data_IF_456551353594
#
_entry.id   IF_456551353594
#
_cell.length_a   1.000
_cell.length_b   1.000
_cell.length_c   1.000
_cell.angle_alpha   90.00
_cell.angle_beta   90.00
_cell.angle_gamma   90.00
#
_symmetry.space_group_name_H-M   'P 1'
#
loop_
_entity.id
_entity.type
_entity.pdbx_description
1 polymer ?
#
# COMPACT_ATOMS: atom_id res chain seq x y z
N UNK A 1 -2.92 17.88 -32.45
CA UNK A 1 -2.39 18.98 -31.24
C UNK A 1 -4.02 19.76 -30.89
N UNK A 2 -4.56 19.64 -30.27
CA UNK A 2 -5.41 20.45 -29.03
C UNK A 2 -5.52 21.70 -28.54
N UNK A 3 -5.78 22.57 -29.11
CA UNK A 3 -5.91 24.03 -28.49
C UNK A 3 -7.60 24.42 -28.16
N UNK A 4 -7.33 25.17 -26.54
CA UNK A 4 -9.01 25.40 -25.95
C UNK A 4 -8.40 26.94 -25.34
N UNK A 5 -9.15 27.30 -25.12
CA UNK A 5 -9.14 29.00 -24.83
C UNK A 5 -10.27 29.11 -23.52
N UNK A 6 -9.87 29.35 -22.41
CA UNK A 6 -10.28 29.71 -21.35
C UNK A 6 -10.56 31.71 -21.06
N UNK A 7 -11.27 31.58 -20.14
CA UNK A 7 -11.12 33.40 -19.00
C UNK A 7 -10.70 32.67 -17.79
N UNK A 8 -9.46 33.43 -17.50
CA UNK A 8 -8.89 33.57 -16.21
C UNK A 8 -9.87 33.20 -14.93
N UNK A 9 -10.94 34.04 -14.67
CA UNK A 9 -11.89 33.98 -13.73
C UNK A 9 -12.68 32.64 -14.00
N UNK A 10 -13.16 31.93 -15.49
CA UNK A 10 -13.60 31.13 -15.65
C UNK A 10 -12.89 29.72 -15.23
N UNK A 11 -11.52 29.46 -15.33
CA UNK A 11 -10.49 28.68 -15.07
C UNK A 11 -10.44 28.62 -13.50
N UNK A 12 -10.57 29.65 -13.31
CA UNK A 12 -10.27 30.03 -11.46
C UNK A 12 -11.96 28.93 -11.21
N UNK A 13 -12.64 29.02 -11.46
CA UNK A 13 -14.20 28.44 -11.30
C UNK A 13 -13.84 27.18 -11.55
N UNK A 14 -13.23 26.51 -12.64
CA UNK A 14 -13.55 24.97 -12.87
C UNK A 14 -12.48 24.51 -11.94
N UNK A 15 -11.53 25.16 -11.32
CA UNK A 15 -10.79 24.92 -10.76
C UNK A 15 -11.08 24.88 -8.76
N UNK A 16 -11.98 25.72 -8.57
CA UNK A 16 -12.79 25.60 -7.21
C UNK A 16 -11.48 26.83 -6.55
N UNK A 17 -11.01 27.45 -7.16
CA UNK A 17 -10.42 28.58 -6.35
C UNK A 17 -10.56 30.38 -6.66
N UNK A 18 -11.40 30.37 -6.83
CA UNK A 18 -12.20 31.81 -7.55
C UNK A 18 -12.03 32.37 -6.34
N UNK A 19 -11.79 32.86 -4.75
CA UNK A 19 -11.08 33.20 -3.82
C UNK A 19 -10.30 33.05 -3.58
N UNK A 20 -9.55 32.86 -4.52
CA UNK A 20 -7.41 32.47 -3.91
C UNK A 20 -6.90 33.37 -5.26
N UNK A 21 -5.61 33.37 -4.76
CA UNK A 21 -4.84 34.37 -5.81
C UNK A 21 -5.28 35.91 -6.42
N UNK A 22 -5.63 36.46 -5.98
CA UNK A 22 -6.25 37.74 -5.95
C UNK A 22 -5.41 38.13 -7.12
N UNK A 23 -4.42 38.16 -7.46
CA UNK A 23 -3.49 38.65 -8.55
C UNK A 23 -3.21 37.46 -9.50
N UNK A 24 -3.38 37.93 -10.39
CA UNK A 24 -3.00 36.94 -11.62
C UNK A 24 -1.53 36.61 -11.89
N UNK A 25 -0.58 37.76 -11.28
CA UNK A 25 0.58 36.96 -11.10
C UNK A 25 0.76 35.72 -10.29
N UNK A 26 -0.21 35.32 -8.87
CA UNK A 26 0.23 34.85 -7.86
C UNK A 26 -0.30 33.14 -9.01
N UNK A 27 -1.57 33.31 -9.74
CA UNK A 27 -2.32 32.42 -9.94
C UNK A 27 -0.87 32.06 -11.39
N UNK A 28 -0.79 32.27 -12.21
CA UNK A 28 0.08 32.26 -13.09
C UNK A 28 1.57 31.68 -12.56
N UNK A 29 2.01 31.71 -11.45
CA UNK A 29 3.50 31.45 -10.53
C UNK A 29 2.68 29.55 -9.93
N UNK A 30 1.82 29.83 -9.01
CA UNK A 30 1.82 28.68 -8.18
C UNK A 30 0.42 27.67 -8.96
N UNK A 31 -0.48 28.00 -10.05
CA UNK A 31 -1.17 26.95 -10.29
C UNK A 31 -0.45 26.76 -12.08
N UNK A 32 -0.39 27.65 -12.79
CA UNK A 32 -0.46 27.24 -14.40
C UNK A 32 1.20 26.89 -14.64
N UNK A 33 2.26 27.78 -14.01
CA UNK A 33 3.42 26.94 -14.05
C UNK A 33 3.83 25.94 -13.70
N UNK A 34 2.94 25.77 -12.32
CA UNK A 34 3.25 24.35 -11.54
C UNK A 34 2.79 22.89 -12.29
N UNK A 35 1.54 23.23 -12.68
CA UNK A 35 0.93 22.56 -13.58
C UNK A 35 1.76 21.78 -14.67
N UNK A 36 2.00 23.23 -15.63
CA UNK A 36 3.05 22.99 -16.71
C UNK A 36 3.82 21.65 -16.41
N UNK A 37 4.77 22.09 -15.25
CA UNK A 37 5.90 21.27 -15.21
C UNK A 37 5.44 20.00 -14.60
N UNK A 38 4.36 19.69 -14.03
CA UNK A 38 3.61 18.49 -13.52
C UNK A 38 3.61 17.48 -14.27
N UNK A 39 2.70 18.10 -15.09
CA UNK A 39 2.17 17.24 -16.46
C UNK A 39 2.88 17.13 -17.63
N UNK A 40 4.05 17.48 -17.70
CA UNK A 40 5.28 17.36 -18.31
C UNK A 40 5.72 16.10 -17.90
N UNK A 41 5.90 16.08 -16.28
CA UNK A 41 6.83 15.06 -15.69
C UNK A 41 6.19 13.85 -15.85
N UNK A 42 4.77 14.12 -15.33
CA UNK A 42 3.93 12.79 -15.00
C UNK A 42 3.33 12.47 -15.37
N UNK A 43 3.16 13.17 -16.96
CA UNK A 43 1.95 12.78 -17.82
C UNK A 43 2.20 12.41 -19.25
N UNK A 44 2.04 11.66 -20.03
CA UNK A 44 1.64 11.28 -21.62
C UNK A 44 1.31 12.63 -22.22
N UNK A 45 0.95 13.69 -21.78
CA UNK A 45 0.76 14.99 -22.06
C UNK A 45 1.60 16.47 -21.85
N UNK A 46 1.64 17.50 -22.30
CA UNK A 46 2.25 18.42 -21.73
C UNK A 46 1.53 19.67 -22.57
N UNK A 47 1.81 20.93 -21.97
CA UNK A 47 1.06 21.70 -23.03
C UNK A 47 2.13 23.02 -22.42
N UNK A 48 1.55 24.28 -23.62
CA UNK A 48 2.05 25.51 -23.48
C UNK A 48 0.59 26.34 -23.27
N UNK A 49 1.03 27.55 -23.13
CA UNK A 49 -0.33 28.13 -22.93
C UNK A 49 0.20 30.33 -23.19
N UNK A 50 -0.66 31.09 -24.19
CA UNK A 50 -0.67 32.42 -24.53
C UNK A 50 -1.64 33.13 -23.66
N UNK A 51 -0.90 34.20 -23.01
CA UNK A 51 -1.69 35.24 -22.21
C UNK A 51 -2.73 36.25 -23.51
N UNK A 52 -3.71 36.33 -23.34
CA UNK A 52 -4.48 37.30 -24.33
C UNK A 52 -5.05 38.34 -23.36
N UNK A 53 -5.09 39.37 -23.53
CA UNK A 53 -4.98 40.86 -22.59
C UNK A 53 -5.72 41.61 -23.81
N UNK A 54 -6.74 41.73 -24.06
CA UNK A 54 -8.05 42.31 -24.51
C UNK A 54 -7.62 43.93 -24.34
N UNK A 55 -7.23 44.40 -23.03
CA UNK A 55 -6.67 45.60 -22.50
C UNK A 55 -5.68 45.35 -22.06
N UNK A 56 -4.52 46.07 -22.15
CA UNK A 56 -2.89 46.07 -22.20
C UNK A 56 -2.94 45.88 -20.50
N UNK A 57 -3.43 45.73 -19.50
CA UNK A 57 -3.04 45.91 -17.84
C UNK A 57 -3.32 44.77 -17.79
N UNK A 58 -4.02 44.13 -18.07
CA UNK A 58 -4.99 42.78 -17.10
C UNK A 58 -4.88 41.78 -18.55
N UNK A 59 -4.59 40.31 -18.17
CA UNK A 59 -4.65 39.06 -18.59
C UNK A 59 -6.15 38.45 -18.64
N UNK A 60 -6.81 38.76 -19.45
CA UNK A 60 -8.25 38.30 -19.63
C UNK A 60 -8.53 36.57 -19.39
N UNK A 61 -7.88 36.06 -20.39
CA UNK A 61 -7.90 34.99 -21.20
C UNK A 61 -6.77 33.99 -21.41
N UNK A 62 -6.24 32.81 -21.52
CA UNK A 62 -5.37 31.74 -21.48
C UNK A 62 -5.96 30.95 -22.65
N UNK A 63 -5.03 30.80 -23.42
CA UNK A 63 -4.87 29.97 -25.07
C UNK A 63 -3.77 28.43 -24.87
N UNK A 64 -4.36 28.00 -24.15
CA UNK A 64 -3.73 26.46 -23.69
C UNK A 64 -3.59 25.71 -25.33
N UNK A 65 -2.17 25.22 -25.62
CA UNK A 65 -1.98 24.21 -27.11
C UNK A 65 -1.19 23.02 -25.92
N UNK A 66 -2.13 21.80 -26.36
CA UNK A 66 -1.62 20.44 -25.96
C UNK A 66 -0.94 19.76 -26.88
N UNK A 67 0.11 19.07 -26.36
CA UNK A 67 1.13 18.36 -27.15
C UNK A 67 1.40 16.74 -26.67
N UNK A 68 1.37 15.97 -27.71
CA UNK A 68 1.81 14.24 -27.18
C UNK A 68 3.13 14.64 -26.52
N UNK A 69 3.68 13.99 -24.79
CA UNK A 69 5.27 13.65 -24.59
C UNK A 69 6.09 12.96 -25.05
N UNK A 70 7.21 13.33 -25.10
CA UNK A 70 8.28 12.56 -25.60
C UNK A 70 8.13 11.57 -24.96
N UNK A 71 8.09 11.30 -23.60
CA UNK A 71 8.62 10.20 -22.74
C UNK A 71 7.83 9.28 -23.41
N UNK A 72 7.69 7.98 -23.95
CA UNK A 72 7.10 7.04 -24.60
C UNK A 72 7.72 5.84 -23.16
N UNK A 73 6.61 5.23 -22.76
CA UNK A 73 6.69 3.49 -22.32
C UNK A 73 7.87 3.19 -20.82
N UNK A 74 6.55 3.47 -19.58
CA UNK A 74 6.65 2.89 -18.31
C UNK A 74 8.29 2.60 -18.08
N UNK A 75 8.87 3.64 -17.42
CA UNK A 75 9.68 3.26 -16.16
C UNK A 75 8.58 3.58 -14.96
N UNK A 76 8.44 2.16 -14.49
CA UNK A 76 7.75 2.50 -13.20
C UNK A 76 8.86 1.73 -12.13
N UNK A 77 9.66 2.82 -12.07
CA UNK A 77 10.18 3.15 -10.72
C UNK A 77 9.85 4.37 -10.53
N UNK A 78 9.15 4.37 -9.32
CA UNK A 78 9.20 4.68 -8.00
C UNK A 78 9.40 6.24 -8.04
N UNK A 79 8.62 6.90 -8.29
CA UNK A 79 8.73 8.57 -7.36
C UNK A 79 7.64 9.56 -7.71
N UNK A 80 6.95 9.83 -6.93
CA UNK A 80 6.14 11.18 -6.83
C UNK A 80 5.03 11.65 -8.03
N UNK A 81 3.77 11.25 -7.81
CA UNK A 81 2.70 12.60 -7.81
C UNK A 81 1.52 11.43 -7.40
N UNK A 82 0.64 11.80 -5.93
CA UNK A 82 -0.53 11.70 -5.55
C UNK A 82 -0.50 12.60 -4.51
N UNK A 83 -1.07 13.77 -4.99
CA UNK A 83 -1.85 14.46 -3.48
C UNK A 83 -2.88 14.63 -4.54
N UNK A 84 -3.66 13.95 -4.50
CA UNK A 84 -5.19 14.35 -4.49
C UNK A 84 -5.55 14.77 -2.65
N UNK A 85 -5.87 15.92 -3.02
CA UNK A 85 -7.04 16.59 -1.93
C UNK A 85 -7.94 16.06 -1.16
N UNK A 86 -7.46 15.10 0.20
CA UNK A 86 -8.36 14.82 0.79
C UNK A 86 -7.46 14.25 2.44
N UNK A 87 -5.56 15.03 2.04
CA UNK A 87 -4.96 14.54 2.99
C UNK A 87 -4.20 16.34 3.24
N UNK A 88 -4.97 17.18 3.36
CA UNK A 88 -4.66 18.30 3.75
C UNK A 88 -4.22 18.61 5.33
N UNK A 89 -4.55 18.13 6.45
CA UNK A 89 -4.35 17.71 7.28
C UNK A 89 -3.05 17.13 7.81
N UNK A 90 -2.56 16.08 6.74
CA UNK A 90 -0.71 15.48 7.12
C UNK A 90 0.02 16.42 6.44
N UNK A 91 -0.33 17.25 5.90
CA UNK A 91 1.07 17.87 5.47
C UNK A 91 1.98 18.45 6.59
N UNK A 92 2.94 17.60 7.09
CA UNK A 92 4.15 17.45 7.49
C UNK A 92 3.94 17.61 9.32
N UNK A 93 3.11 17.02 10.29
CA UNK A 93 3.32 17.32 11.75
C UNK A 93 4.92 17.36 12.11
N UNK A 94 5.35 16.42 11.41
CA UNK A 94 6.88 16.66 12.45
C UNK A 94 8.11 17.79 11.92
N UNK A 95 7.46 18.44 10.60
CA UNK A 95 8.30 19.81 10.52
C UNK A 95 7.47 20.63 10.95
N UNK A 96 5.97 20.71 11.80
CA UNK A 96 5.62 21.57 12.62
C UNK A 96 6.55 21.55 13.96
N UNK A 97 6.75 20.12 14.45
CA UNK A 97 7.43 19.97 15.63
C UNK A 97 8.69 20.40 15.69
N UNK A 98 9.55 19.99 14.63
CA UNK A 98 11.30 20.65 14.54
C UNK A 98 11.17 21.92 14.47
N UNK A 99 10.02 22.62 14.46
CA UNK A 99 10.22 24.08 14.32
C UNK A 99 9.61 24.34 15.61
N UNK A 100 8.85 23.93 16.11
CA UNK A 100 8.50 24.03 17.67
C UNK A 100 9.94 23.28 18.32
N UNK A 101 11.11 22.89 18.35
CA UNK A 101 12.18 22.75 18.50
C UNK A 101 13.29 24.22 18.50
N UNK A 102 12.85 25.30 17.65
CA UNK A 102 13.22 26.28 17.13
C UNK A 102 14.57 26.43 16.17
N UNK A 103 14.03 24.97 15.18
CA UNK A 103 14.88 25.20 13.97
C UNK A 103 14.16 26.10 12.78
N UNK A 104 15.10 27.20 12.67
CA UNK A 104 14.94 27.80 11.32
C UNK A 104 14.58 26.70 10.21
N UNK A 105 13.76 27.51 9.26
CA UNK A 105 13.36 26.70 7.93
C UNK A 105 14.28 26.48 7.17
N UNK A 106 15.39 27.67 6.78
CA UNK A 106 16.47 27.86 6.25
C UNK A 106 17.44 26.33 6.83
N UNK A 107 17.24 25.95 7.69
CA UNK A 107 18.42 24.91 8.34
C UNK A 107 17.88 23.77 8.33
N UNK A 108 16.19 23.69 8.51
CA UNK A 108 15.49 22.69 7.68
C UNK A 108 15.76 22.26 6.34
N UNK A 109 16.09 23.20 5.74
CA UNK A 109 15.66 22.71 3.98
C UNK A 109 16.95 22.87 4.02
N UNK A 110 18.35 23.11 4.19
CA UNK A 110 19.85 23.07 3.73
C UNK A 110 20.54 22.53 4.31
N UNK A 111 20.17 21.75 5.96
CA UNK A 111 21.37 21.42 6.75
C UNK A 111 20.51 19.67 7.03
N UNK A 112 19.21 19.89 7.22
CA UNK A 112 18.57 18.55 7.63
C UNK A 112 18.09 17.82 6.32
N UNK A 113 17.60 18.34 5.65
CA UNK A 113 16.55 17.35 4.21
C UNK A 113 17.76 17.60 3.55
N UNK A 114 18.48 18.24 3.00
CA UNK A 114 19.96 17.56 2.47
C UNK A 114 20.62 17.02 2.73
N UNK A 115 20.87 16.54 3.98
CA UNK A 115 21.62 15.72 4.55
C UNK A 115 21.70 14.23 4.59
N UNK A 116 20.06 14.47 5.19
CA UNK A 116 19.93 13.08 6.48
C UNK A 116 18.39 12.37 5.57
N UNK A 117 18.49 11.40 5.53
CA UNK A 117 17.25 10.34 4.88
C UNK A 117 16.15 11.07 5.85
N UNK A 118 15.14 11.21 5.50
CA UNK A 118 13.53 11.83 5.93
C UNK A 118 13.29 10.63 7.39
N UNK A 119 13.92 8.97 7.31
CA UNK A 119 13.46 8.49 8.21
C UNK A 119 14.16 8.42 9.09
N UNK A 120 15.61 8.62 9.02
CA UNK A 120 16.54 8.88 10.16
C UNK A 120 15.95 10.12 10.77
N UNK A 121 16.11 11.25 9.88
CA UNK A 121 15.07 12.35 10.57
C UNK A 121 13.80 12.17 12.03
N UNK A 122 13.18 11.74 11.25
CA UNK A 122 11.79 11.43 11.96
C UNK A 122 11.88 10.55 13.13
N UNK A 123 12.59 9.74 12.77
CA UNK A 123 13.09 8.97 14.35
C UNK A 123 13.90 9.42 15.08
N UNK A 124 14.90 10.22 14.50
CA UNK A 124 15.82 11.14 15.81
C UNK A 124 14.90 11.68 16.38
N UNK A 125 14.27 12.54 15.57
CA UNK A 125 12.87 13.25 16.73
C UNK A 125 11.90 12.90 17.34
N UNK A 126 11.12 11.86 16.73
CA UNK A 126 10.74 11.12 18.20
C UNK A 126 11.23 10.51 19.32
N UNK A 127 13.10 9.97 19.44
CA UNK A 127 14.13 10.22 20.75
C UNK A 127 14.01 11.29 21.26
N UNK A 128 14.13 12.16 20.49
CA UNK A 128 14.45 13.91 21.10
C UNK A 128 13.33 14.02 22.20
N UNK A 129 12.43 13.81 21.04
CA UNK A 129 11.18 13.88 21.69
C UNK A 129 10.52 13.58 23.39
N UNK A 130 10.73 12.48 23.48
CA UNK A 130 11.13 11.38 24.28
C UNK A 130 11.91 12.02 25.06
N UNK A 131 13.19 11.81 25.02
CA UNK A 131 14.14 12.35 26.36
C UNK A 131 13.66 14.12 27.01
N UNK A 132 13.02 14.84 25.86
CA UNK A 132 12.60 16.11 26.32
C UNK A 132 11.65 15.95 27.45
N UNK A 133 10.74 14.64 27.34
CA UNK A 133 10.20 14.89 28.37
C UNK A 133 10.06 14.47 30.03
N UNK A 134 11.38 13.91 30.37
CA UNK A 134 11.67 13.10 30.79
C UNK A 134 13.15 14.59 31.60
N UNK A 135 14.03 15.12 30.55
CA UNK A 135 15.06 16.01 30.84
C UNK A 135 15.02 17.11 30.31
N UNK A 136 15.26 18.17 31.46
CA UNK A 136 15.41 19.94 30.85
C UNK A 136 16.37 20.39 30.23
N UNK A 137 16.28 20.33 28.90
CA UNK A 137 17.12 20.82 28.13
C UNK A 137 16.57 22.09 27.41
N UNK A 138 17.95 22.80 27.59
CA UNK A 138 17.93 24.29 27.07
C UNK A 138 17.95 24.80 26.12
N UNK A 139 18.55 24.07 25.00
CA UNK A 139 18.21 24.42 23.50
C UNK A 139 17.81 23.40 23.13
N UNK A 140 16.66 22.98 22.52
CA UNK A 140 15.83 21.71 22.14
C UNK A 140 16.25 21.42 20.27
N UNK A 141 16.84 22.65 19.72
CA UNK A 141 17.21 22.91 18.29
C UNK A 141 18.80 22.31 18.08
N UNK A 142 19.21 22.63 19.11
CA UNK A 142 21.02 22.84 19.28
C UNK A 142 21.11 21.12 19.41
N UNK A 143 20.50 20.70 20.44
CA UNK A 143 20.39 18.92 20.63
C UNK A 143 20.01 18.55 19.59
N UNK A 144 18.77 18.35 19.22
CA UNK A 144 18.41 17.91 18.02
C UNK A 144 19.66 17.95 16.41
N UNK A 145 20.10 19.09 16.36
CA UNK A 145 20.89 18.97 15.23
C UNK A 145 22.12 17.90 15.69
N UNK A 146 22.72 18.38 17.40
CA UNK A 146 24.02 17.53 17.45
C UNK A 146 23.34 16.14 17.47
N UNK A 147 22.14 15.53 18.10
CA UNK A 147 21.83 14.24 17.78
C UNK A 147 21.59 13.79 16.15
N UNK A 148 21.31 14.70 15.54
CA UNK A 148 21.53 13.89 14.22
C UNK A 148 22.62 13.89 13.81
N UNK A 149 23.76 14.88 13.74
CA UNK A 149 25.41 14.83 13.28
C UNK A 149 26.51 13.70 14.12
N UNK A 150 25.86 13.82 15.55
CA UNK A 150 26.88 13.08 15.99
C UNK A 150 26.79 11.47 16.02
N UNK A 151 24.49 11.32 15.61
CA UNK A 151 24.14 10.09 15.69
C UNK A 151 23.86 9.20 16.97
N UNK A 152 23.80 10.06 17.32
CA UNK A 152 23.46 9.35 18.96
C UNK A 152 21.81 8.29 19.07
N UNK A 153 21.30 8.04 18.25
CA UNK A 153 19.90 6.80 18.09
C UNK A 153 19.98 6.06 16.94
N UNK A 154 21.46 5.94 16.00
CA UNK A 154 21.77 5.52 14.82
C UNK A 154 21.47 3.85 15.40
N UNK A 155 22.10 3.10 17.15
CA UNK A 155 22.01 1.87 17.01
C UNK A 155 20.70 1.59 17.40
N UNK A 156 20.05 2.64 17.95
CA UNK A 156 18.48 1.88 18.27
C UNK A 156 17.86 2.22 17.15
N UNK A 157 18.02 2.49 16.37
CA UNK A 157 17.35 3.18 14.90
C UNK A 157 17.64 2.30 14.27
N UNK A 158 18.74 1.45 13.94
CA UNK A 158 19.24 0.20 13.46
C UNK A 158 18.63 -0.93 14.29
N UNK A 159 18.71 -0.76 15.08
CA UNK A 159 17.70 -2.45 16.20
C UNK A 159 16.21 -2.21 15.83
N UNK A 160 15.75 -1.26 15.93
CA UNK A 160 14.34 -1.41 15.36
C UNK A 160 14.27 -1.53 14.01
N UNK A 161 14.77 -1.20 12.92
CA UNK A 161 14.54 -1.57 11.18
C UNK A 161 14.67 -3.20 11.46
N UNK A 162 16.27 -3.44 11.84
CA UNK A 162 16.34 -4.67 12.04
C UNK A 162 15.14 -5.82 12.87
N UNK A 163 14.41 -4.86 13.89
CA UNK A 163 13.56 -5.80 14.48
C UNK A 163 11.88 -5.89 13.27
N UNK A 164 12.23 -4.84 12.62
CA UNK A 164 11.00 -4.72 11.95
C UNK A 164 10.92 -5.75 10.41
N UNK A 165 12.09 -5.63 10.43
CA UNK A 165 12.66 -6.74 8.61
C UNK A 165 12.10 -7.83 9.27
N UNK A 166 12.78 -8.26 10.41
CA UNK A 166 12.67 -9.72 10.77
C UNK A 166 11.15 -10.09 10.51
N UNK A 167 10.30 -9.58 11.21
CA UNK A 167 9.04 -9.66 11.57
C UNK A 167 8.42 -9.63 9.98
N UNK A 168 8.53 -8.80 8.91
CA UNK A 168 7.90 -8.93 7.88
C UNK A 168 8.34 -10.21 7.60
N UNK A 169 9.55 -10.85 7.43
CA UNK A 169 9.95 -12.12 6.99
C UNK A 169 9.41 -12.91 6.95
N UNK A 170 8.88 -12.90 8.05
CA UNK A 170 8.15 -14.28 9.02
C UNK A 170 6.81 -13.87 8.61
N UNK A 171 6.35 -12.94 8.46
CA UNK A 171 4.70 -13.26 7.73
C UNK A 171 4.57 -13.20 6.12
N UNK A 172 5.65 -13.10 5.65
CA UNK A 172 5.42 -13.28 4.03
C UNK A 172 6.12 -14.86 3.75
N UNK A 173 6.37 -15.11 4.60
CA UNK A 173 6.91 -17.02 4.98
C UNK A 173 5.91 -17.29 4.87
N UNK A 174 4.50 -17.14 6.16
CA UNK A 174 3.36 -17.47 6.79
C UNK A 174 2.56 -17.77 5.92
N UNK A 175 2.64 -16.37 5.31
CA UNK A 175 1.38 -16.31 3.94
C UNK A 175 1.90 -17.06 3.00
N UNK A 176 3.05 -16.98 2.47
CA UNK A 176 3.30 -18.03 1.24
C UNK A 176 3.16 -19.53 1.80
N UNK A 177 3.00 -19.95 2.85
CA UNK A 177 2.83 -21.58 3.15
C UNK A 177 1.74 -21.38 3.23
N UNK A 178 0.51 -21.01 4.21
CA UNK A 178 -0.52 -20.77 3.89
C UNK A 178 -1.29 -20.70 2.19
N UNK A 179 -0.90 -19.99 1.20
CA UNK A 179 -1.10 -20.26 -0.20
C UNK A 179 -0.84 -21.92 -0.06
N UNK A 180 0.34 -21.93 -0.41
CA UNK A 180 0.60 -23.34 -0.56
C UNK A 180 0.03 -24.63 -0.19
N UNK A 181 -0.42 -24.49 0.63
CA UNK A 181 -1.36 -25.34 1.88
C UNK A 181 -2.65 -25.29 0.87
N UNK A 182 -3.62 -24.28 0.70
CA UNK A 182 -4.95 -23.78 0.09
C UNK A 182 -4.73 -24.27 -1.17
N UNK A 183 -3.80 -24.27 -2.01
CA UNK A 183 -3.77 -24.84 -3.21
C UNK A 183 -3.71 -26.41 -3.56
N UNK A 184 -2.87 -27.16 -2.01
CA UNK A 184 -2.86 -28.66 -2.15
C UNK A 184 -4.18 -29.23 -1.50
N UNK A 185 -4.70 -28.23 -1.53
CA UNK A 185 -5.90 -28.99 -0.40
C UNK A 185 -7.03 -28.77 -1.43
N UNK A 186 -6.84 -27.86 -2.19
CA UNK A 186 -8.02 -27.46 -3.59
C UNK A 186 -7.78 -29.21 -4.59
N UNK A 187 -6.13 -28.46 -5.04
CA UNK A 187 -5.74 -29.45 -5.96
C UNK A 187 -6.64 -31.02 -5.41
N UNK A 188 -6.26 -31.70 -3.87
CA UNK A 188 -7.15 -32.73 -3.53
C UNK A 188 -8.47 -32.85 -3.65
N UNK A 189 -9.40 -32.04 -3.24
CA UNK A 189 -10.53 -31.67 -3.13
C UNK A 189 -11.54 -32.09 -4.76
N UNK A 190 -10.31 -31.59 -5.53
CA UNK A 190 -10.76 -31.96 -7.40
C UNK A 190 -10.48 -33.43 -7.56
N UNK A 191 -9.63 -34.13 -7.06
CA UNK A 191 -8.97 -35.44 -7.57
C UNK A 191 -10.03 -36.45 -6.24
N UNK A 192 -10.47 -35.99 -5.20
CA UNK A 192 -11.02 -36.69 -4.71
C UNK A 192 -12.71 -36.78 -5.28
N UNK A 193 -12.99 -35.58 -5.71
CA UNK A 193 -14.49 -35.45 -6.52
C UNK A 193 -14.70 -36.31 -7.83
N UNK A 194 -13.40 -36.46 -9.04
CA UNK A 194 -13.54 -37.51 -9.52
C UNK A 194 -13.41 -38.55 -8.83
N UNK A 195 -12.55 -38.92 -8.06
CA UNK A 195 -12.77 -40.65 -7.77
C UNK A 195 -14.48 -40.61 -7.22
N UNK A 196 -14.59 -40.01 -6.63
CA UNK A 196 -16.05 -39.99 -6.13
C UNK A 196 -17.19 -40.37 -7.14
N UNK A 197 -16.85 -39.67 -8.06
CA UNK A 197 -17.66 -39.77 -9.26
C UNK A 197 -17.60 -41.22 -10.22
N UNK A 198 -16.33 -41.73 -10.14
CA UNK A 198 -15.99 -43.25 -10.65
C UNK A 198 -16.10 -44.19 -10.13
N UNK A 199 -16.03 -44.13 -9.11
CA UNK A 199 -15.80 -45.25 -7.98
C UNK A 199 -16.73 -45.62 -6.88
N UNK A 200 -16.99 -44.27 -6.52
CA UNK A 200 -18.20 -44.45 -5.18
C UNK A 200 -19.95 -45.19 -5.66
N UNK A 201 -19.53 -46.93 -5.73
CA UNK A 201 -20.32 -47.24 -5.76
C UNK A 201 -21.83 -47.58 -4.11
N UNK A 202 -22.66 -48.42 -4.33
CA UNK A 202 -23.00 -48.94 -2.75
C UNK A 202 -22.57 -50.00 -2.31
N UNK A 203 -22.16 -50.88 -3.21
CA UNK A 203 -21.19 -51.87 -2.76
C UNK A 203 -19.49 -51.36 -2.40
N UNK A 204 -18.91 -50.69 -3.05
CA UNK A 204 -18.21 -50.30 -2.36
C UNK A 204 -17.99 -49.35 -0.99
N UNK A 205 -18.75 -49.27 -0.80
CA UNK A 205 -19.41 -48.18 0.10
C UNK A 205 -19.85 -49.03 1.70
N UNK A 206 -20.24 -50.20 1.21
CA UNK A 206 -20.58 -51.05 2.38
C UNK A 206 -19.21 -52.10 2.75
N UNK A 207 -18.38 -52.45 1.37
CA UNK A 207 -17.51 -52.94 2.34
C UNK A 207 -16.73 -51.79 3.17
N UNK A 208 -16.36 -50.67 2.74
CA UNK A 208 -15.67 -49.62 3.96
C UNK A 208 -16.41 -49.52 5.04
N UNK A 209 -17.65 -50.13 5.23
CA UNK A 209 -18.50 -49.95 6.59
C UNK A 209 -18.10 -51.16 7.10
N UNK A 210 -18.12 -52.14 6.49
CA UNK A 210 -17.51 -53.29 7.08
C UNK A 210 -15.97 -53.72 7.53
N UNK A 211 -14.97 -53.12 6.81
CA UNK A 211 -13.94 -52.65 6.99
C UNK A 211 -13.76 -51.69 8.16
N UNK A 212 -14.19 -51.14 8.81
CA UNK A 212 -14.64 -50.25 9.90
C UNK A 212 -15.10 -51.33 11.18
N UNK A 213 -15.75 -51.87 10.74
CA UNK A 213 -16.22 -52.81 11.63
C UNK A 213 -15.65 -53.65 12.32
N UNK A 214 -14.76 -54.02 11.62
CA UNK A 214 -13.53 -55.70 11.64
C UNK A 214 -12.61 -54.69 12.32
N UNK A 215 -11.64 -53.72 11.89
CA UNK A 215 -10.95 -52.92 11.68
C UNK A 215 -10.31 -51.67 12.96
N UNK A 216 -11.67 -50.85 13.40
CA UNK A 216 -11.57 -49.33 13.73
C UNK A 216 -13.40 -49.46 14.59
N UNK A 217 -13.43 -50.03 15.60
CA UNK A 217 -14.39 -49.87 16.39
C UNK A 217 -15.21 -48.39 16.88
N UNK A 218 -14.29 -47.71 17.36
CA UNK A 218 -14.28 -46.18 17.42
C UNK A 218 -14.67 -45.57 16.07
N UNK A 219 -14.23 -45.49 15.37
CA UNK A 219 -14.75 -44.86 13.78
C UNK A 219 -16.16 -45.63 13.50
N UNK A 220 -16.38 -46.55 13.94
CA UNK A 220 -17.22 -47.68 13.47
C UNK A 220 -18.62 -46.79 14.11
N UNK A 221 -18.25 -47.02 15.47
CA UNK A 221 -19.67 -46.25 16.26
C UNK A 221 -20.22 -44.93 15.91
N UNK A 222 -19.23 -44.33 15.69
CA UNK A 222 -19.70 -43.09 14.67
C UNK A 222 -20.38 -42.59 13.37
N UNK A 223 -20.17 -43.86 12.82
CA UNK A 223 -20.89 -43.88 11.57
C UNK A 223 -22.15 -44.77 11.54
N UNK A 224 -22.38 -45.71 12.42
CA UNK A 224 -22.94 -46.83 12.61
C UNK A 224 -24.82 -46.26 12.44
N UNK A 225 -24.94 -45.43 13.59
CA UNK A 225 -26.92 -45.11 13.54
C UNK A 225 -26.91 -44.03 12.59
N UNK A 226 -26.03 -43.64 11.55
CA UNK A 226 -26.48 -42.78 10.76
C UNK A 226 -26.63 -43.28 9.65
N UNK A 227 -25.33 -44.20 9.28
CA UNK A 227 -25.52 -45.12 8.21
C UNK A 227 -26.49 -46.44 7.93
N UNK A 228 -27.19 -46.55 9.18
CA UNK A 228 -28.29 -47.20 9.48
C UNK A 228 -30.00 -46.51 8.82
N UNK A 229 -29.81 -45.67 8.87
CA UNK A 229 -30.85 -44.25 8.11
C UNK A 229 -30.45 -44.09 6.95
N UNK A 230 -29.39 -44.66 6.47
CA UNK A 230 -29.34 -43.87 4.76
C UNK A 230 -28.16 -42.62 4.99
N UNK A 231 -27.77 -41.77 6.26
CA UNK A 231 -26.85 -41.06 6.00
C UNK A 231 -25.40 -41.65 6.21
N UNK A 232 -25.00 -40.66 4.82
CA UNK A 232 -23.70 -40.45 5.01
C UNK A 232 -22.91 -39.54 5.86
N UNK A 233 -22.86 -39.54 6.98
CA UNK A 233 -22.09 -38.45 8.01
C UNK A 233 -20.35 -38.29 7.40
N UNK A 234 -19.85 -36.88 8.13
CA UNK A 234 -18.82 -36.74 8.30
C UNK A 234 -17.57 -37.82 8.27
N UNK A 235 -17.81 -38.49 8.79
CA UNK A 235 -16.70 -39.59 9.31
C UNK A 235 -16.69 -40.62 8.37
N UNK A 236 -18.11 -41.15 7.79
CA UNK A 236 -17.87 -41.89 6.78
C UNK A 236 -17.23 -41.69 5.44
N UNK A 237 -17.75 -40.19 5.40
CA UNK A 237 -17.28 -39.50 3.96
C UNK A 237 -15.90 -39.33 3.93
N UNK A 238 -14.91 -39.14 4.99
CA UNK A 238 -13.12 -39.04 5.50
C UNK A 238 -12.88 -40.80 4.88
N UNK A 239 -13.97 -41.73 5.59
CA UNK A 239 -13.09 -43.15 5.57
C UNK A 239 -13.03 -43.15 3.73
N UNK A 240 -14.31 -43.40 3.62
CA UNK A 240 -14.52 -43.84 2.23
C UNK A 240 -13.38 -42.43 1.19
N UNK A 241 -13.20 -41.31 1.76
CA UNK A 241 -11.91 -40.59 0.86
C UNK A 241 -10.66 -41.27 0.80
N UNK A 242 -10.29 -41.97 2.28
CA UNK A 242 -9.24 -42.58 2.35
C UNK A 242 -9.14 -43.52 1.82
N UNK A 243 -10.28 -44.38 2.00
CA UNK A 243 -10.01 -45.22 0.54
C UNK A 243 -10.10 -45.28 -0.46
N UNK A 244 -10.68 -44.37 -1.12
CA UNK A 244 -10.37 -44.06 -2.35
C UNK A 244 -9.12 -43.25 -2.99
N UNK A 245 -8.38 -42.79 -2.29
CA UNK A 245 -7.25 -42.51 -2.07
C UNK A 245 -6.23 -43.33 -2.28
N UNK A 246 -6.33 -44.21 -1.43
CA UNK A 246 -5.67 -45.57 -0.77
C UNK A 246 -5.42 -46.34 -2.67
N UNK A 247 -7.10 -46.69 -2.80
CA UNK A 247 -6.95 -47.88 -4.37
C UNK A 247 -6.71 -47.37 -5.33
N UNK A 248 -7.28 -46.37 -5.42
CA UNK A 248 -7.33 -45.15 -7.03
C UNK A 248 -6.76 -44.37 -7.20
N UNK A 249 -5.77 -43.32 -5.73
CA UNK A 249 -5.10 -42.62 -6.07
C UNK A 249 -3.94 -42.28 -6.92
N UNK A 250 -3.57 -43.38 -7.19
CA UNK A 250 -2.60 -43.33 -8.25
C UNK A 250 -1.99 -43.45 -9.50
N UNK A 251 -3.71 -43.47 -9.82
CA UNK A 251 -4.01 -43.54 -11.40
C UNK A 251 -4.33 -42.12 -11.93
#
# INVERSE_FOLDING_TARGET
MGKRIFGVEELKQILCIEDKYSKYANFKQRILLKAQEDIEKHTDIRFTFDEISETSRNVEKLAFIIYKNKKSVIEIQEENFAQNEEDSSEINFWHGEIKTFGVSQSVFENQILSEYDEDYIKQTLKYCKHYFKTTAVKQKSGFFLKALKDGYYKEEINEQIAKKVKKAQSKVQQQSEEEEKQKLALEREQKLKILREEFLTPEFTESVVEELRQNNTFMYKLVEKDYEKGIVNKYLQIALDIRLEKEFGEI
#
